data_IF_241294911907
#
_entry.id   IF_241294911907
#
_cell.length_a   1.000
_cell.length_b   1.000
_cell.length_c   1.000
_cell.angle_alpha   90.00
_cell.angle_beta   90.00
_cell.angle_gamma   90.00
#
_symmetry.space_group_name_H-M   'P 1'
#
loop_
_entity.id
_entity.type
_entity.pdbx_description
1 polymer ?
#
# COMPACT_ATOMS: atom_id res chain seq x y z
N UNK A 1 -3.37 7.53 0.21
CA UNK A 1 -3.37 8.84 0.01
C UNK A 1 -3.94 9.17 1.10
N UNK A 2 -3.34 10.15 2.25
CA UNK A 2 -5.08 10.67 3.75
C UNK A 2 -5.76 11.17 2.64
N UNK A 3 -7.09 11.17 3.51
CA UNK A 3 -8.63 11.66 3.25
C UNK A 3 -7.85 12.95 3.48
N UNK A 4 -9.33 13.88 2.74
CA UNK A 4 -9.66 15.88 3.32
C UNK A 4 -9.99 15.24 4.96
N UNK A 5 -10.77 14.65 5.35
CA UNK A 5 -10.87 14.72 6.69
C UNK A 5 -10.21 14.25 7.94
N UNK A 6 -8.65 13.90 7.23
CA UNK A 6 -7.45 13.37 7.67
C UNK A 6 -6.52 14.92 8.26
N UNK A 7 -6.80 15.68 7.11
CA UNK A 7 -6.17 17.16 7.25
C UNK A 7 -6.54 17.95 7.62
N UNK A 8 -7.86 18.07 7.63
CA UNK A 8 -8.67 19.30 8.43
C UNK A 8 -8.58 18.96 9.81
N UNK A 9 -8.64 17.68 10.37
CA UNK A 9 -8.09 16.99 11.92
C UNK A 9 -7.09 17.64 12.63
N UNK A 10 -6.29 17.68 11.27
CA UNK A 10 -4.44 17.33 12.04
C UNK A 10 -4.10 18.78 11.70
N UNK A 11 -4.71 19.63 11.42
CA UNK A 11 -4.73 21.09 10.58
C UNK A 11 -4.74 21.71 12.32
N UNK A 12 -4.98 21.19 12.94
CA UNK A 12 -5.03 22.23 14.77
C UNK A 12 -3.64 21.76 15.59
N UNK A 13 -2.88 21.10 14.53
CA UNK A 13 -1.73 20.58 15.90
C UNK A 13 -0.61 21.06 15.03
N UNK A 14 -0.31 22.23 13.38
CA UNK A 14 0.33 22.91 12.80
C UNK A 14 0.53 24.52 13.67
N UNK A 15 1.82 24.69 14.04
CA UNK A 15 2.12 25.77 15.10
C UNK A 15 2.23 27.14 14.12
N UNK A 16 2.29 26.69 12.81
CA UNK A 16 2.46 27.88 11.85
C UNK A 16 0.98 28.12 11.23
N UNK A 17 0.52 29.31 10.86
CA UNK A 17 -0.71 29.74 10.89
C UNK A 17 -0.96 29.93 9.13
N UNK A 18 0.47 29.39 7.88
CA UNK A 18 0.21 29.26 7.28
C UNK A 18 -0.04 27.77 6.75
N UNK A 19 0.56 26.73 7.15
CA UNK A 19 0.63 25.48 7.36
C UNK A 19 -1.40 24.65 7.45
N UNK A 20 -1.50 25.50 8.59
CA UNK A 20 -2.96 25.44 9.42
C UNK A 20 -4.05 25.98 8.24
N UNK A 21 -3.78 27.18 7.91
CA UNK A 21 -4.88 27.64 6.47
C UNK A 21 -5.17 26.86 4.95
N UNK A 22 -3.74 26.44 4.83
CA UNK A 22 -2.83 25.44 3.91
C UNK A 22 -4.32 23.78 4.49
N UNK A 23 -3.58 23.33 5.34
CA UNK A 23 -4.56 22.06 5.51
C UNK A 23 -6.09 22.26 5.80
N UNK A 24 -6.10 22.53 6.30
CA UNK A 24 -7.72 23.33 6.52
C UNK A 24 -8.32 23.89 5.36
N UNK A 25 -8.01 24.55 4.31
CA UNK A 25 -8.13 24.85 2.89
C UNK A 25 -8.25 23.59 2.26
N UNK A 26 -7.39 22.68 2.37
CA UNK A 26 -7.68 20.92 1.23
C UNK A 26 -8.61 20.09 1.96
N UNK A 27 -8.53 20.45 3.64
CA UNK A 27 -10.05 19.60 4.37
C UNK A 27 -11.24 20.80 4.08
N UNK A 28 -11.87 21.90 3.30
CA UNK A 28 -12.80 22.21 3.32
C UNK A 28 -13.51 21.28 2.13
N UNK A 29 -14.77 21.94 1.66
CA UNK A 29 -15.28 21.40 0.33
C UNK A 29 -15.56 22.47 -0.56
N UNK A 30 -14.47 23.49 -0.23
CA UNK A 30 -14.56 24.84 -1.22
C UNK A 30 -14.38 24.07 -2.66
N UNK A 31 -14.15 24.88 -3.63
CA UNK A 31 -13.44 24.98 -4.83
C UNK A 31 -12.27 24.52 -5.17
N UNK A 32 -11.33 25.93 -4.49
CA UNK A 32 -10.52 26.13 -4.19
C UNK A 32 -9.67 24.63 -3.64
N UNK A 33 -10.36 24.55 -2.06
CA UNK A 33 -9.71 23.58 -1.52
C UNK A 33 -9.48 22.08 -1.79
N UNK A 34 -10.43 21.72 -3.39
CA UNK A 34 -10.45 20.47 -3.71
C UNK A 34 -9.46 20.57 -4.75
N UNK A 35 -9.23 21.95 -5.47
CA UNK A 35 -8.04 21.66 -6.68
C UNK A 35 -6.88 21.88 -5.80
N UNK A 36 -6.73 22.25 -4.59
CA UNK A 36 -5.15 22.47 -3.88
C UNK A 36 -4.99 20.92 -3.30
N UNK A 37 -6.24 20.24 -2.97
CA UNK A 37 -5.92 18.97 -2.47
C UNK A 37 -5.92 17.77 -3.75
N UNK A 38 -6.67 18.25 -4.76
CA UNK A 38 -5.78 17.52 -5.87
C UNK A 38 -4.26 17.62 -6.17
N UNK A 39 -4.10 18.78 -6.91
CA UNK A 39 -2.43 19.30 -7.37
C UNK A 39 -1.98 18.36 -6.08
N UNK A 40 -1.65 18.78 -4.80
CA UNK A 40 -0.64 19.12 -3.67
C UNK A 40 -0.81 17.49 -3.68
N UNK A 41 -1.88 16.72 -3.03
CA UNK A 41 -2.18 15.59 -2.06
C UNK A 41 -2.00 14.55 -3.82
N UNK A 42 -3.06 14.29 -4.54
CA UNK A 42 -3.70 13.06 -5.04
C UNK A 42 -2.19 13.08 -6.31
N UNK A 43 -2.38 14.20 -7.42
CA UNK A 43 -1.36 14.39 -8.17
C UNK A 43 -0.05 14.40 -7.89
N UNK A 44 1.05 14.75 -7.00
CA UNK A 44 1.81 14.38 -6.44
C UNK A 44 2.33 13.28 -5.65
N UNK A 45 1.22 12.75 -5.30
CA UNK A 45 1.39 11.68 -4.98
C UNK A 45 2.07 11.61 -3.34
N UNK A 46 1.32 12.44 -2.33
CA UNK A 46 1.88 12.54 -0.91
C UNK A 46 1.15 11.65 -0.24
N UNK A 47 1.91 10.52 0.60
CA UNK A 47 1.65 10.07 2.05
C UNK A 47 1.39 10.61 3.03
N UNK A 48 1.00 10.41 4.38
CA UNK A 48 1.09 11.08 5.16
C UNK A 48 2.68 11.82 5.61
N UNK A 49 3.55 10.78 5.53
CA UNK A 49 4.99 11.01 6.12
C UNK A 49 5.14 11.87 5.26
N UNK A 50 5.23 12.23 3.94
CA UNK A 50 5.21 13.28 2.89
C UNK A 50 4.78 14.77 3.55
N UNK A 51 3.42 14.75 4.26
CA UNK A 51 3.16 15.55 3.95
C UNK A 51 3.80 16.40 5.92
N UNK A 52 3.65 15.25 6.85
CA UNK A 52 4.69 15.62 7.69
C UNK A 52 6.11 16.14 7.95
N UNK A 53 6.66 16.12 6.38
CA UNK A 53 8.09 15.70 6.40
C UNK A 53 7.96 17.63 5.51
N UNK A 54 6.91 18.18 4.85
CA UNK A 54 6.70 19.03 3.90
C UNK A 54 6.42 20.06 4.57
N UNK A 55 5.52 20.00 5.77
CA UNK A 55 5.30 20.46 6.34
C UNK A 55 5.93 20.68 8.21
N UNK A 56 6.65 20.72 8.37
CA UNK A 56 7.48 20.11 9.96
C UNK A 56 6.62 21.61 11.39
N UNK A 57 6.00 22.29 11.05
CA UNK A 57 5.24 22.69 11.98
C UNK A 57 4.13 21.77 12.66
N UNK A 58 3.53 20.58 11.77
CA UNK A 58 2.88 20.13 12.16
C UNK A 58 3.43 18.99 12.88
N UNK A 59 2.43 18.49 14.41
CA UNK A 59 3.02 17.82 15.27
C UNK A 59 1.94 17.27 15.64
N UNK A 60 1.12 16.23 14.85
CA UNK A 60 0.34 15.57 15.93
C UNK A 60 0.22 14.84 17.06
N UNK A 61 0.10 14.95 17.99
CA UNK A 61 0.02 12.98 18.63
C UNK A 61 0.16 11.93 17.98
N UNK A 62 0.77 11.14 18.48
CA UNK A 62 0.86 10.12 17.90
C UNK A 62 -0.16 8.92 17.33
N UNK A 63 -0.99 9.02 18.68
CA UNK A 63 -2.02 8.42 19.31
C UNK A 63 -3.50 8.93 18.26
N UNK A 64 -3.41 10.06 18.63
CA UNK A 64 -4.68 10.66 17.56
C UNK A 64 -4.44 10.10 15.94
N UNK A 65 -3.33 10.31 15.82
CA UNK A 65 -2.84 10.32 14.41
C UNK A 65 -2.86 8.66 13.81
N UNK A 66 -2.54 7.91 14.82
CA UNK A 66 -3.25 6.38 14.44
C UNK A 66 -4.46 6.08 14.47
N UNK A 67 -5.26 6.73 14.99
CA UNK A 67 -7.08 6.84 15.47
C UNK A 67 -7.43 7.41 13.94
N UNK A 68 -6.64 8.69 13.03
CA UNK A 68 -7.36 8.97 12.16
C UNK A 68 -6.99 8.09 10.91
N UNK A 69 -5.93 7.44 10.94
CA UNK A 69 -5.22 6.77 9.38
C UNK A 69 -6.07 5.65 9.62
N UNK A 70 -6.48 5.54 8.08
CA UNK A 70 -7.50 4.38 7.99
C UNK A 70 -6.58 2.87 7.47
N UNK A 71 -7.25 1.64 7.77
CA UNK A 71 -6.48 0.40 8.32
C UNK A 71 -6.12 -0.17 7.16
N UNK A 72 -4.79 -1.01 7.09
CA UNK A 72 -4.31 -1.58 6.68
C UNK A 72 -5.19 -2.45 5.40
N UNK A 73 -5.79 -3.04 4.56
CA UNK A 73 -6.33 -3.27 3.79
C UNK A 73 -5.68 -4.26 3.41
N UNK A 74 -6.43 -5.83 3.20
CA UNK A 74 -6.09 -6.98 2.58
C UNK A 74 -5.86 -7.02 1.11
N UNK A 75 -4.47 -7.32 -0.09
CA UNK A 75 -4.24 -7.09 -1.17
C UNK A 75 -4.82 -8.43 -1.47
N UNK A 76 -5.99 -8.50 -2.80
CA UNK A 76 -5.99 -9.60 -3.58
C UNK A 76 -4.57 -9.71 -5.32
N UNK A 77 -4.70 -10.95 -5.61
CA UNK A 77 -4.12 -11.55 -5.91
C UNK A 77 -4.46 -12.92 -7.19
N UNK A 78 -4.49 -12.90 -8.48
CA UNK A 78 -5.18 -14.02 -9.03
C UNK A 78 -3.51 -15.43 -9.02
N UNK A 79 -4.55 -16.59 -8.23
CA UNK A 79 -3.74 -17.55 -8.12
C UNK A 79 -3.13 -17.82 -9.80
N UNK A 80 -1.87 -17.90 -9.77
CA UNK A 80 -1.26 -18.22 -11.14
C UNK A 80 -0.98 -20.01 -10.89
N UNK A 81 -1.24 -20.92 -9.93
CA UNK A 81 -1.08 -21.74 -10.28
C UNK A 81 -2.71 -23.37 -9.90
N UNK A 82 -2.14 -24.36 -11.03
CA UNK A 82 -3.62 -25.13 -10.42
C UNK A 82 -3.52 -26.05 -9.50
N UNK A 83 -4.45 -26.29 -8.63
CA UNK A 83 -3.99 -27.10 -7.45
C UNK A 83 -4.46 -28.58 -8.12
N UNK A 84 -4.89 -28.37 -9.01
CA UNK A 84 -4.92 -30.30 -9.91
C UNK A 84 -2.75 -30.51 -9.87
N UNK A 85 -2.19 -29.51 -10.23
CA UNK A 85 -0.70 -29.76 -10.13
C UNK A 85 -0.10 -29.74 -8.89
N UNK A 86 -0.63 -28.11 -8.09
CA UNK A 86 0.24 -27.81 -6.80
C UNK A 86 -0.91 -27.94 -5.74
N UNK A 87 -1.49 -28.71 -4.90
CA UNK A 87 -2.38 -28.81 -3.88
C UNK A 87 -2.13 -28.50 -2.94
N UNK A 88 -0.89 -28.22 -2.68
CA UNK A 88 0.18 -27.66 -1.65
C UNK A 88 0.68 -26.47 -1.28
N UNK A 89 0.53 -25.78 -2.65
CA UNK A 89 1.04 -24.56 -3.08
C UNK A 89 0.22 -23.35 -3.97
N UNK A 90 0.58 -22.39 -3.53
CA UNK A 90 -0.02 -20.98 -4.04
C UNK A 90 0.79 -20.23 -4.96
N UNK A 91 0.69 -20.16 -6.29
CA UNK A 91 1.70 -19.51 -7.14
C UNK A 91 0.93 -17.47 -6.84
N UNK A 92 1.60 -16.69 -6.97
CA UNK A 92 1.09 -15.23 -6.96
C UNK A 92 2.06 -14.98 -8.18
N UNK A 93 1.53 -14.03 -9.35
CA UNK A 93 2.31 -13.26 -10.33
C UNK A 93 2.16 -12.08 -10.18
N UNK A 94 3.12 -11.05 -10.09
CA UNK A 94 2.52 -9.88 -9.44
C UNK A 94 3.94 -8.83 -10.21
N UNK A 95 3.78 -7.88 -10.25
CA UNK A 95 4.38 -6.58 -10.26
C UNK A 95 5.25 -5.69 -9.46
N UNK A 96 6.35 -5.57 -9.15
CA UNK A 96 6.87 -4.84 -7.84
C UNK A 96 6.55 -3.58 -7.94
N UNK A 97 5.56 -3.19 -7.58
CA UNK A 97 5.02 -1.72 -7.88
C UNK A 97 6.43 -0.36 -6.86
N UNK A 98 6.89 0.39 -7.86
CA UNK A 98 8.09 0.97 -7.88
C UNK A 98 8.39 2.11 -8.30
N UNK A 99 8.27 3.22 -7.65
CA UNK A 99 8.01 4.53 -8.84
C UNK A 99 8.50 5.85 -8.36
N UNK A 100 9.24 6.80 -8.67
CA UNK A 100 9.13 8.07 -8.04
C UNK A 100 8.01 8.56 -8.64
N UNK A 101 7.72 10.02 -7.34
CA UNK A 101 6.39 10.77 -7.54
C UNK A 101 7.20 11.72 -7.92
N UNK A 102 6.34 13.01 -8.01
CA UNK A 102 6.43 13.96 -8.67
C UNK A 102 7.38 15.18 -7.67
N UNK A 103 7.00 14.53 -6.28
CA UNK A 103 7.79 15.41 -4.95
C UNK A 103 9.51 14.68 -5.20
N UNK A 104 10.02 13.81 -6.01
CA UNK A 104 11.22 13.21 -5.88
C UNK A 104 11.38 12.01 -4.93
N UNK A 105 10.47 11.49 -4.26
CA UNK A 105 10.29 10.26 -3.29
C UNK A 105 10.14 9.48 -4.16
N UNK A 106 10.80 8.34 -3.43
CA UNK A 106 10.29 7.56 -3.92
C UNK A 106 8.96 6.52 -3.55
N UNK A 107 7.92 6.02 -3.78
CA UNK A 107 6.72 4.98 -3.37
C UNK A 107 7.31 3.88 -3.84
N UNK A 108 6.97 3.22 -2.81
CA UNK A 108 6.52 1.41 -2.66
C UNK A 108 5.47 0.95 -2.65
N UNK A 109 4.77 -0.12 -3.46
CA UNK A 109 3.45 -0.60 -2.80
C UNK A 109 4.06 -1.77 -1.67
N UNK A 110 2.94 -2.04 -0.97
CA UNK A 110 3.31 -2.18 0.44
C UNK A 110 3.34 -3.43 0.31
N UNK A 111 2.05 -4.56 -0.24
CA UNK A 111 2.29 -5.86 -0.47
C UNK A 111 3.15 -6.45 -1.67
N UNK A 112 3.49 -5.50 -2.48
CA UNK A 112 4.30 -5.96 -3.51
C UNK A 112 6.22 -6.27 -3.09
N UNK A 113 6.55 -5.21 -2.05
CA UNK A 113 7.44 -4.99 -1.71
C UNK A 113 8.16 -5.95 -0.67
N UNK A 114 6.78 -5.94 0.01
CA UNK A 114 6.93 -7.12 1.20
C UNK A 114 7.31 -8.68 0.67
N UNK A 115 6.49 -8.80 -0.42
CA UNK A 115 6.78 -9.96 -1.26
C UNK A 115 8.20 -9.99 -1.59
N UNK A 116 8.86 -9.23 -2.10
CA UNK A 116 10.23 -8.97 -3.03
C UNK A 116 10.97 -9.23 -1.53
N UNK A 117 10.90 -8.55 -0.46
CA UNK A 117 11.67 -8.89 1.01
C UNK A 117 11.80 -10.34 1.45
N UNK A 118 10.61 -10.89 1.30
CA UNK A 118 10.17 -12.24 1.57
C UNK A 118 10.90 -13.38 0.84
N UNK A 119 10.97 -13.08 -0.31
CA UNK A 119 11.72 -13.80 -1.62
C UNK A 119 13.24 -13.69 -1.52
N UNK A 120 13.65 -12.41 -1.17
CA UNK A 120 15.03 -12.28 -0.94
C UNK A 120 15.98 -13.13 -0.05
N UNK A 121 14.93 -13.16 1.49
CA UNK A 121 15.13 -13.97 2.12
C UNK A 121 15.36 -15.24 1.83
N UNK A 122 14.12 -15.49 1.63
CA UNK A 122 14.31 -17.21 1.20
C UNK A 122 15.47 -17.64 0.41
N UNK A 123 15.72 -16.56 -0.10
CA UNK A 123 16.81 -17.26 -1.53
C UNK A 123 18.04 -17.10 -0.88
N UNK A 124 18.45 -15.94 0.00
CA UNK A 124 19.74 -15.51 1.09
C UNK A 124 19.67 -16.93 2.11
N UNK A 125 18.53 -17.26 2.88
CA UNK A 125 18.54 -18.68 3.64
C UNK A 125 19.31 -19.49 3.38
N UNK A 126 18.87 -20.12 1.85
CA UNK A 126 19.14 -21.01 0.75
C UNK A 126 20.88 -21.15 1.16
N UNK A 127 21.53 -19.91 2.01
CA UNK A 127 23.29 -20.21 2.36
C UNK A 127 23.26 -19.61 3.69
N UNK A 128 22.38 -19.46 4.63
CA UNK A 128 22.52 -18.88 5.59
C UNK A 128 21.85 -19.41 6.53
N UNK A 129 21.95 -19.89 7.42
CA UNK A 129 21.02 -20.63 8.89
C UNK A 129 20.83 -18.89 9.63
N UNK A 130 19.59 -18.77 9.71
CA UNK A 130 18.72 -17.37 10.16
C UNK A 130 19.51 -18.37 12.07
N UNK A 131 20.36 -16.78 12.54
CA UNK A 131 20.80 -17.22 14.23
C UNK A 131 19.31 -16.41 15.05
N UNK A 132 18.74 -17.28 15.97
CA UNK A 132 17.77 -16.62 16.70
C UNK A 132 18.15 -15.02 17.46
N UNK A 133 18.05 -14.05 16.53
CA UNK A 133 17.82 -12.64 17.60
C UNK A 133 18.27 -11.17 16.41
N UNK A 134 18.00 -11.58 14.95
CA UNK A 134 17.21 -10.78 14.38
C UNK A 134 16.33 -10.43 13.97
N UNK A 135 15.76 -8.90 14.89
CA UNK A 135 14.73 -7.85 14.84
C UNK A 135 14.24 -7.55 13.66
N UNK A 136 13.94 -8.87 12.42
CA UNK A 136 13.28 -8.20 11.61
C UNK A 136 11.95 -8.24 11.49
N UNK A 137 10.87 -7.68 11.63
CA UNK A 137 9.85 -7.82 11.80
C UNK A 137 9.19 -8.37 11.06
N UNK A 138 9.44 -8.55 9.67
CA UNK A 138 8.37 -9.25 8.48
C UNK A 138 8.48 -10.87 9.01
N UNK A 139 7.33 -11.50 9.62
CA UNK A 139 7.35 -12.98 9.75
C UNK A 139 7.75 -13.74 8.55
N UNK A 140 8.75 -14.92 9.03
CA UNK A 140 8.71 -15.71 7.42
C UNK A 140 7.50 -16.82 7.02
N UNK A 141 6.58 -16.05 7.09
CA UNK A 141 5.42 -16.69 6.84
C UNK A 141 4.20 -15.42 7.19
N UNK A 142 3.59 -15.45 5.58
CA UNK A 142 2.80 -14.62 5.39
C UNK A 142 1.12 -14.95 5.26
N UNK A 143 0.47 -14.13 5.85
CA UNK A 143 -1.24 -14.27 6.56
C UNK A 143 -2.05 -14.44 5.15
N UNK A 144 -2.34 -15.03 4.66
CA UNK A 144 -3.11 -15.53 3.65
C UNK A 144 -4.39 -16.02 3.46
N UNK A 145 -5.57 -15.60 2.77
CA UNK A 145 -6.82 -16.16 2.57
C UNK A 145 -7.50 -16.70 1.29
N UNK A 146 -7.97 -17.24 1.01
CA UNK A 146 -8.66 -17.78 -0.32
C UNK A 146 -9.62 -16.71 -1.18
N UNK A 147 -10.40 -16.12 -1.29
CA UNK A 147 -11.56 -15.90 -1.94
C UNK A 147 -12.28 -16.46 -3.52
N UNK A 148 -12.98 -17.09 -3.23
CA UNK A 148 -13.57 -17.93 -4.02
C UNK A 148 -14.45 -16.83 -5.47
N UNK A 149 -13.40 -17.11 -6.63
CA UNK A 149 -14.12 -16.87 -7.68
C UNK A 149 -15.26 -17.49 -8.42
N UNK A 150 -15.79 -17.05 -9.46
CA UNK A 150 -16.72 -17.46 -10.38
C UNK A 150 -15.87 -17.75 -11.68
N UNK A 151 -14.82 -17.21 -11.57
CA UNK A 151 -13.61 -17.51 -12.46
C UNK A 151 -13.13 -19.01 -12.82
N UNK A 152 -13.75 -20.01 -13.84
CA UNK A 152 -13.62 -21.19 -13.99
C UNK A 152 -13.40 -21.79 -15.39
N UNK A 153 -12.61 -22.76 -15.52
CA UNK A 153 -12.36 -23.65 -17.34
C UNK A 153 -14.14 -24.06 -17.13
N UNK A 154 -14.31 -24.54 -18.14
CA UNK A 154 -15.85 -25.19 -18.52
C UNK A 154 -15.14 -26.68 -17.67
N UNK A 155 -16.28 -27.42 -17.53
CA UNK A 155 -17.03 -28.28 -16.93
C UNK A 155 -16.16 -30.02 -17.89
N UNK A 156 -16.39 -29.43 -19.03
CA UNK A 156 -16.31 -30.43 -20.51
C UNK A 156 -14.44 -29.83 -20.58
N UNK A 157 -14.24 -31.02 -20.70
CA UNK A 157 -12.32 -30.67 -21.77
C UNK A 157 -12.39 -30.41 -22.87
N UNK A 158 -13.52 -30.79 -23.67
CA UNK A 158 -13.85 -30.77 -24.95
C UNK A 158 -13.78 -29.29 -25.56
N UNK A 159 -14.57 -28.27 -24.26
CA UNK A 159 -14.90 -26.96 -24.37
C UNK A 159 -13.68 -26.26 -24.86
N UNK A 160 -13.73 -25.63 -26.45
CA UNK A 160 -12.09 -24.90 -26.47
C UNK A 160 -11.96 -23.58 -25.53
N UNK A 161 -11.04 -22.76 -24.96
CA UNK A 161 -10.81 -22.40 -24.43
C UNK A 161 -9.85 -20.82 -24.82
N UNK A 162 -10.44 -20.07 -25.26
CA UNK A 162 -9.48 -18.65 -25.51
C UNK A 162 -9.15 -17.85 -24.27
N UNK A 163 -7.60 -17.43 -24.03
CA UNK A 163 -7.36 -16.49 -22.80
C UNK A 163 -6.36 -15.73 -23.15
N UNK A 164 -6.95 -14.47 -22.84
CA UNK A 164 -5.95 -13.03 -23.01
C UNK A 164 -5.77 -12.42 -22.01
N UNK A 165 -4.64 -12.23 -21.75
CA UNK A 165 -4.22 -11.52 -20.72
C UNK A 165 -2.88 -10.68 -21.24
N UNK A 166 -2.89 -9.65 -20.98
CA UNK A 166 -1.63 -8.45 -21.54
C UNK A 166 -1.08 -8.51 -20.70
#
# INVERSE_FOLDING_TARGET
>A
MPNTQILKEIAQYATDENDKTLLTLMGSYSEEGKIQYKEWILDSCRSIVAILEDLPSLKPPLDHLCELLPRLHPRYYSISSSPKVHPTSIHITAVIVHFETPTKRVAKGVATNCFKELYMKHQAIGCAQHKEGDTCHLPGRLPIFIRKSTFRLPFRFQTPIIMIGM
#
